data_IF_165972201597
#
_entry.id   IF_165972201597
#
_cell.length_a   1.000
_cell.length_b   1.000
_cell.length_c   1.000
_cell.angle_alpha   90.00
_cell.angle_beta   90.00
_cell.angle_gamma   90.00
#
_symmetry.space_group_name_H-M   'P 1'
#
loop_
_entity.id
_entity.type
_entity.pdbx_description
1 polymer ?
#
# COMPACT_ATOMS: atom_id res chain seq x y z
N UNK A 1 -14.30 7.60 -11.79
CA UNK A 1 -14.10 8.46 -10.66
C UNK A 1 -14.13 7.59 -9.47
N UNK A 2 -15.76 6.46 -9.41
CA UNK A 2 -15.35 6.14 -7.81
C UNK A 2 -14.75 5.21 -7.85
N UNK A 3 -13.97 4.07 -8.85
CA UNK A 3 -12.84 3.07 -8.60
C UNK A 3 -11.41 4.03 -7.91
N UNK A 4 -11.63 5.44 -8.09
CA UNK A 4 -9.83 6.04 -8.13
C UNK A 4 -10.19 6.29 -6.31
N UNK A 5 -11.66 6.60 -6.02
CA UNK A 5 -12.12 7.17 -4.55
C UNK A 5 -11.49 5.38 -4.02
N UNK A 6 -12.22 4.48 -4.78
CA UNK A 6 -12.19 3.41 -3.86
C UNK A 6 -10.47 2.89 -3.59
N UNK A 7 -9.82 3.06 -4.49
CA UNK A 7 -8.14 2.97 -4.76
C UNK A 7 -7.85 4.02 -3.76
N UNK A 8 -7.59 5.00 -3.69
CA UNK A 8 -6.99 5.51 -2.77
C UNK A 8 -7.53 5.71 -1.25
N UNK A 9 -8.55 5.01 -0.69
CA UNK A 9 -8.92 4.70 0.34
C UNK A 9 -8.50 3.02 0.77
N UNK A 10 -8.54 2.28 -0.36
CA UNK A 10 -7.60 1.08 -0.37
C UNK A 10 -6.01 1.14 0.41
N UNK A 11 -5.55 2.01 -0.47
CA UNK A 11 -3.67 2.74 -0.61
C UNK A 11 -4.00 2.99 1.37
N UNK A 12 -4.60 4.35 1.23
CA UNK A 12 -4.34 4.72 2.91
C UNK A 12 -4.31 3.78 3.95
N UNK A 13 -5.88 2.65 3.82
CA UNK A 13 -6.06 2.06 5.26
C UNK A 13 -4.90 1.21 5.00
N UNK A 14 -4.05 0.67 4.08
CA UNK A 14 -3.16 -0.50 3.98
C UNK A 14 -1.33 0.25 4.37
N UNK A 15 -1.45 1.57 4.24
CA UNK A 15 -0.55 2.42 4.33
C UNK A 15 -0.78 2.36 6.23
N UNK A 16 -1.73 2.51 6.29
CA UNK A 16 -2.12 2.76 7.95
C UNK A 16 -1.96 1.41 8.74
N UNK A 17 -2.39 0.27 7.95
CA UNK A 17 -2.11 -1.37 8.75
C UNK A 17 -0.53 -1.45 8.37
N UNK A 18 0.14 -1.09 7.46
CA UNK A 18 1.60 -1.71 7.50
C UNK A 18 2.38 -0.90 8.77
N UNK A 19 2.34 0.06 8.87
CA UNK A 19 2.78 1.30 9.15
C UNK A 19 2.81 1.52 10.77
N UNK A 20 1.69 0.90 11.09
CA UNK A 20 0.88 0.32 12.30
C UNK A 20 1.43 -1.19 13.12
N UNK A 21 1.69 -2.29 12.47
CA UNK A 21 2.59 -2.94 11.73
C UNK A 21 4.23 -2.75 12.34
N UNK A 22 4.82 -2.12 11.54
CA UNK A 22 6.48 -1.67 11.44
C UNK A 22 6.60 -0.80 13.07
N UNK A 23 5.28 0.53 13.22
CA UNK A 23 5.70 0.81 14.39
C UNK A 23 5.51 -0.11 15.83
N UNK A 24 4.70 -1.37 15.52
CA UNK A 24 4.67 -2.03 16.86
C UNK A 24 6.06 -2.87 17.23
N UNK A 25 6.28 -3.08 15.76
CA UNK A 25 7.66 -3.86 16.05
C UNK A 25 9.07 -3.26 16.69
N UNK A 26 8.95 -1.94 17.16
CA UNK A 26 9.82 -1.32 17.29
C UNK A 26 10.07 -0.89 19.10
N UNK A 27 11.24 -1.19 19.79
CA UNK A 27 11.56 -1.15 20.97
C UNK A 27 11.33 0.25 21.23
N UNK A 28 12.10 1.40 20.72
CA UNK A 28 12.24 3.10 20.82
C UNK A 28 12.17 3.52 19.10
N UNK A 29 11.32 4.42 19.41
CA UNK A 29 11.12 5.01 18.30
C UNK A 29 10.73 6.82 18.69
N UNK A 30 11.45 7.14 18.24
CA UNK A 30 11.86 9.10 18.33
C UNK A 30 11.05 9.78 17.25
N UNK A 31 10.18 10.56 17.65
CA UNK A 31 9.82 11.33 16.45
C UNK A 31 10.42 11.63 15.49
N UNK A 32 11.60 12.19 15.56
CA UNK A 32 12.73 12.47 14.06
C UNK A 32 12.60 11.19 13.27
N UNK A 33 12.53 10.04 13.74
CA UNK A 33 12.60 8.73 12.76
C UNK A 33 11.31 8.49 12.81
N UNK A 34 10.61 8.65 13.41
CA UNK A 34 8.73 8.48 12.55
C UNK A 34 8.53 8.96 11.27
N UNK A 35 9.30 10.95 11.41
CA UNK A 35 9.00 11.50 10.83
C UNK A 35 9.78 11.37 9.02
N UNK A 36 11.13 10.58 9.35
CA UNK A 36 11.57 10.17 8.78
C UNK A 36 11.07 8.57 7.65
N UNK A 37 11.01 7.57 8.22
CA UNK A 37 10.06 6.82 8.27
C UNK A 37 9.33 6.70 7.45
N UNK A 38 8.33 7.95 7.72
CA UNK A 38 6.76 8.25 6.92
C UNK A 38 7.12 9.08 5.89
N UNK A 39 7.83 9.86 5.46
CA UNK A 39 8.55 10.60 4.31
C UNK A 39 9.35 9.54 3.59
N UNK A 40 9.95 8.85 3.58
CA UNK A 40 10.20 7.35 2.82
C UNK A 40 9.43 6.82 2.40
N UNK A 41 8.58 5.98 3.41
CA UNK A 41 7.26 5.64 2.75
C UNK A 41 6.53 6.01 1.76
N UNK A 42 6.12 7.62 2.18
CA UNK A 42 5.36 7.68 1.08
C UNK A 42 6.11 7.97 0.14
N UNK A 43 7.63 8.30 -0.41
CA UNK A 43 8.39 8.84 -1.41
C UNK A 43 8.56 7.19 -1.86
N UNK A 44 8.33 6.07 -1.60
CA UNK A 44 8.55 4.73 -1.67
C UNK A 44 7.19 4.50 -2.50
N UNK A 45 5.68 4.55 -1.96
CA UNK A 45 4.51 4.66 -2.82
C UNK A 45 4.69 5.49 -3.52
N UNK A 46 5.03 6.80 -3.90
CA UNK A 46 5.32 7.77 -4.88
C UNK A 46 5.87 7.16 -5.93
N UNK A 47 7.32 6.57 -6.20
CA UNK A 47 7.84 6.14 -6.56
C UNK A 47 7.81 4.98 -7.38
N UNK A 48 6.75 3.73 -6.59
CA UNK A 48 6.35 2.84 -7.29
C UNK A 48 5.44 3.05 -8.20
N UNK A 49 4.50 4.08 -7.83
CA UNK A 49 3.17 4.25 -8.97
C UNK A 49 3.85 4.71 -9.84
N UNK A 50 5.01 5.94 -9.92
CA UNK A 50 5.15 6.43 -11.17
C UNK A 50 6.11 5.33 -11.76
N UNK A 51 6.91 4.19 -11.23
CA UNK A 51 7.70 3.42 -11.58
C UNK A 51 6.22 2.58 -12.56
N UNK A 52 5.06 1.99 -11.79
CA UNK A 52 4.00 1.60 -12.66
C UNK A 52 3.63 2.36 -13.37
N UNK A 53 3.60 3.60 -13.78
CA UNK A 53 2.93 4.41 -15.22
C UNK A 53 3.98 4.51 -16.06
N UNK A 54 5.34 4.55 -15.60
CA UNK A 54 6.31 4.34 -16.51
C UNK A 54 6.54 3.24 -17.10
N UNK A 55 6.50 1.96 -16.33
CA UNK A 55 6.44 0.90 -17.52
C UNK A 55 5.35 0.57 -18.41
N UNK A 56 4.13 1.03 -17.96
CA UNK A 56 2.76 0.96 -18.90
C UNK A 56 3.26 1.72 -20.40
N UNK A 57 4.22 2.90 -20.45
CA UNK A 57 3.92 3.51 -21.50
C UNK A 57 5.17 2.77 -22.45
N UNK A 58 6.71 1.91 -21.82
CA UNK A 58 6.90 0.48 -22.29
C UNK A 58 6.88 -0.65 -22.66
N UNK A 59 5.62 -0.77 -22.30
CA UNK A 59 4.68 -2.21 -23.20
C UNK A 59 3.46 -1.66 -23.47
N UNK A 60 3.26 -1.58 -24.49
CA UNK A 60 1.72 -2.05 -25.14
C UNK A 60 0.98 -2.74 -24.24
N UNK A 61 -0.69 -1.62 -24.24
CA UNK A 61 -1.70 -2.32 -23.80
C UNK A 61 -2.26 -3.09 -24.62
N UNK A 62 -2.15 -4.52 -24.02
CA UNK A 62 -3.17 -5.24 -24.57
C UNK A 62 -4.07 -5.96 -23.66
N UNK A 63 -4.85 -6.65 -23.94
CA UNK A 63 -6.12 -7.08 -23.01
C UNK A 63 -5.51 -7.88 -22.22
N UNK A 64 -4.70 -8.61 -22.35
CA UNK A 64 -4.03 -10.59 -21.60
C UNK A 64 -3.15 -9.74 -20.30
N UNK A 65 -2.55 -8.42 -20.84
CA UNK A 65 -1.67 -7.62 -19.73
C UNK A 65 -2.68 -6.92 -18.80
N UNK A 66 -3.59 -6.20 -19.24
CA UNK A 66 -5.09 -6.10 -18.27
C UNK A 66 -5.67 -6.51 -17.49
N UNK A 67 -5.59 -8.40 -18.10
CA UNK A 67 -6.32 -9.28 -17.14
C UNK A 67 -5.30 -9.87 -16.28
N UNK A 68 -4.05 -9.77 -16.38
CA UNK A 68 -3.12 -10.18 -15.38
C UNK A 68 -3.11 -9.44 -14.11
N UNK A 69 -3.06 -7.93 -14.32
CA UNK A 69 -2.74 -7.29 -13.52
C UNK A 69 -3.74 -6.82 -12.81
N UNK A 70 -5.41 -7.11 -13.45
CA UNK A 70 -6.30 -6.95 -12.83
C UNK A 70 -6.29 -8.36 -11.55
N UNK A 71 -6.09 -9.66 -12.16
CA UNK A 71 -5.95 -11.15 -11.38
C UNK A 71 -4.91 -10.68 -10.19
N UNK A 72 -3.90 -10.11 -10.32
CA UNK A 72 -2.68 -10.21 -9.24
C UNK A 72 -3.22 -9.11 -8.49
N UNK A 73 -4.03 -8.04 -8.63
CA UNK A 73 -4.57 -7.09 -7.40
C UNK A 73 -5.40 -7.88 -6.97
N UNK A 74 -6.50 -9.08 -7.75
CA UNK A 74 -7.23 -9.58 -7.02
C UNK A 74 -6.26 -10.40 -6.18
N UNK A 75 -5.47 -11.39 -6.00
CA UNK A 75 -5.17 -12.21 -5.53
C UNK A 75 -4.04 -11.62 -4.93
N UNK A 76 -3.41 -10.92 -4.37
CA UNK A 76 -3.06 -9.81 -3.83
C UNK A 76 -4.13 -9.33 -2.56
N UNK A 77 -5.14 -8.90 -3.09
CA UNK A 77 -6.56 -8.69 -2.41
C UNK A 77 -7.05 -9.97 -1.29
N UNK A 78 -6.91 -10.71 -1.86
CA UNK A 78 -7.40 -12.34 -1.26
C UNK A 78 -6.49 -12.76 -0.43
N UNK A 79 -5.32 -12.48 -0.62
CA UNK A 79 -4.21 -12.64 0.43
C UNK A 79 -4.21 -12.11 1.53
N UNK A 80 -4.43 -10.37 1.50
CA UNK A 80 -4.84 -9.63 2.50
C UNK A 80 -5.91 -10.06 3.27
N UNK A 81 -7.01 -10.43 2.51
CA UNK A 81 -8.11 -11.20 3.52
C UNK A 81 -8.23 -12.07 4.20
N UNK A 82 -7.82 -13.49 3.61
CA UNK A 82 -7.21 -14.03 4.32
C UNK A 82 -6.45 -14.41 5.50
N UNK A 83 -5.17 -13.84 5.38
CA UNK A 83 -4.23 -12.84 6.42
C UNK A 83 -5.64 -12.21 7.57
N UNK A 84 -6.28 -11.38 7.28
CA UNK A 84 -7.38 -10.68 7.75
C UNK A 84 -8.05 -11.80 8.78
N UNK A 85 -8.69 -12.92 8.19
CA UNK A 85 -9.23 -14.03 8.77
C UNK A 85 -8.44 -15.25 9.57
N UNK A 86 -8.01 -16.05 9.01
CA UNK A 86 -7.27 -16.70 9.41
C UNK A 86 -5.54 -16.29 9.88
N UNK A 87 -5.34 -15.37 9.73
CA UNK A 87 -3.68 -14.85 10.17
C UNK A 87 -3.72 -14.87 11.26
N UNK A 88 -2.21 -14.79 12.14
CA UNK A 88 -2.44 -14.21 13.40
C UNK A 88 -1.91 -13.35 13.49
N UNK A 89 -2.02 -12.20 14.39
CA UNK A 89 -1.72 -10.78 14.29
C UNK A 89 0.07 -10.99 14.45
N UNK A 90 0.64 -9.94 14.07
CA UNK A 90 1.97 -9.80 14.17
C UNK A 90 2.40 -10.12 15.74
N UNK A 91 3.29 -11.03 15.53
CA UNK A 91 3.85 -10.94 17.12
C UNK A 91 4.84 -9.62 17.97
N UNK A 92 4.62 -9.04 19.08
CA UNK A 92 5.49 -8.30 19.67
C UNK A 92 6.95 -8.70 19.73
N UNK A 93 7.65 -8.26 18.24
CA UNK A 93 9.09 -8.99 18.65
C UNK A 93 10.10 -7.53 18.45
N UNK A 94 10.38 -7.35 19.71
CA UNK A 94 10.62 -5.96 20.12
C UNK A 94 12.33 -6.49 19.91
N UNK A 95 12.64 -6.79 18.42
CA UNK A 95 14.05 -6.51 18.19
C UNK A 95 14.95 -5.04 18.23
N UNK A 96 15.81 -5.28 19.26
CA UNK A 96 17.22 -4.00 18.98
C UNK A 96 17.12 -3.41 17.63
N UNK A 97 16.17 -2.55 17.41
CA UNK A 97 16.65 -2.29 15.86
C UNK A 97 16.15 -2.64 14.62
N UNK A 98 15.12 -3.23 14.45
CA UNK A 98 14.73 -3.87 12.96
C UNK A 98 15.45 -2.85 11.74
N UNK A 99 16.60 -3.15 11.29
CA UNK A 99 17.55 -2.56 10.52
C UNK A 99 16.56 -2.02 9.25
N UNK A 100 17.34 -1.01 9.23
CA UNK A 100 16.54 0.29 8.21
C UNK A 100 16.67 -0.54 6.82
N UNK A 101 17.81 -1.39 6.50
CA UNK A 101 17.36 -2.68 5.30
C UNK A 101 16.66 -3.79 5.81
N UNK A 102 16.25 -4.35 6.64
CA UNK A 102 14.73 -5.04 6.80
C UNK A 102 13.78 -4.32 6.32
N UNK A 103 13.65 -3.13 7.65
CA UNK A 103 12.38 -2.04 7.35
C UNK A 103 12.21 -1.99 5.40
N UNK A 104 13.13 -1.33 4.81
CA UNK A 104 13.12 -1.56 3.48
C UNK A 104 12.75 -2.44 3.06
N UNK A 105 12.99 -3.83 2.72
CA UNK A 105 12.57 -5.02 2.09
C UNK A 105 11.21 -5.25 2.01
N UNK A 106 10.52 -4.78 3.71
CA UNK A 106 9.03 -5.71 4.45
C UNK A 106 8.39 -3.96 3.34
N UNK A 107 8.99 -2.83 3.61
CA UNK A 107 8.16 -1.42 2.86
C UNK A 107 8.10 -2.18 1.14
N UNK A 108 9.22 -2.41 0.54
CA UNK A 108 9.31 -2.54 -0.67
C UNK A 108 8.32 -3.65 -1.75
N UNK A 109 8.62 -4.86 -0.68
CA UNK A 109 7.65 -5.84 -0.63
C UNK A 109 6.27 -6.05 -0.73
N UNK A 110 5.74 -4.66 0.06
CA UNK A 110 4.51 -4.38 0.59
C UNK A 110 3.44 -3.90 -0.50
N UNK A 111 4.68 -2.55 -1.63
CA UNK A 111 4.38 -1.49 -2.64
C UNK A 111 4.60 -1.95 -3.53
N UNK A 112 4.61 -3.48 -4.16
CA UNK A 112 4.36 -4.33 -5.51
C UNK A 112 2.89 -3.91 -6.31
N UNK A 113 1.71 -3.92 -5.04
CA UNK A 113 0.49 -3.42 -5.63
C UNK A 113 0.39 -1.94 -6.12
N UNK A 114 1.09 -1.18 -5.70
CA UNK A 114 1.00 0.30 -6.10
C UNK A 114 2.04 0.37 -7.44
N UNK A 115 2.76 -0.41 -7.73
CA UNK A 115 3.09 -0.56 -9.32
C UNK A 115 2.01 -0.88 -9.84
N UNK A 116 1.36 -1.99 -9.88
CA UNK A 116 0.04 -2.36 -10.62
C UNK A 116 -1.34 -1.59 -10.46
N UNK A 117 -1.48 -0.62 -9.24
CA UNK A 117 -2.13 0.32 -9.19
C UNK A 117 -1.95 1.24 -10.69
N UNK A 118 -0.52 2.01 -10.86
CA UNK A 118 0.40 2.64 -11.49
C UNK A 118 -0.51 2.22 -13.09
N UNK A 119 -0.43 0.89 -13.38
CA UNK A 119 -0.48 0.50 -14.82
C UNK A 119 -2.38 1.09 -14.90
N UNK A 120 -3.23 0.71 -14.01
CA UNK A 120 -4.20 0.81 -13.68
C UNK A 120 -4.77 2.57 -14.11
N UNK A 121 -3.92 3.16 -13.52
CA UNK A 121 -3.86 5.12 -13.44
C UNK A 121 -3.52 5.24 -14.62
N UNK A 122 -2.44 4.32 -15.72
CA UNK A 122 -2.12 4.88 -17.02
C UNK A 122 -3.02 4.75 -17.81
N UNK A 123 -3.88 3.54 -17.62
CA UNK A 123 -5.35 3.32 -18.51
C UNK A 123 -6.40 4.17 -18.55
N UNK A 124 -6.45 4.31 -17.51
CA UNK A 124 -7.66 5.59 -17.03
C UNK A 124 -7.19 6.45 -17.85
N UNK A 125 -5.78 7.09 -18.33
CA UNK A 125 -5.47 8.40 -19.08
C UNK A 125 -5.50 9.60 -17.86
N UNK A 126 -5.04 9.08 -16.67
CA UNK A 126 -4.48 9.74 -15.46
C UNK A 126 -3.30 10.20 -15.48
N UNK A 127 -3.04 11.93 -15.54
CA UNK A 127 -1.51 12.36 -15.52
C UNK A 127 -0.88 11.86 -14.11
N UNK A 128 0.26 11.37 -13.91
CA UNK A 128 0.60 11.15 -12.95
C UNK A 128 0.99 12.39 -11.99
N UNK A 129 1.92 13.02 -12.79
CA UNK A 129 1.91 14.85 -12.12
C UNK A 129 0.76 15.34 -11.27
N UNK A 130 -0.33 14.87 -11.10
CA UNK A 130 -1.32 15.52 -10.12
C UNK A 130 -1.15 14.43 -8.60
N UNK A 131 -1.36 12.98 -9.56
CA UNK A 131 -1.69 11.90 -8.60
C UNK A 131 -0.45 11.51 -7.37
N UNK A 132 0.21 11.50 -8.21
CA UNK A 132 1.91 11.13 -7.68
C UNK A 132 2.38 12.27 -6.05
N UNK A 133 2.15 13.64 -6.05
CA UNK A 133 2.52 14.29 -5.11
C UNK A 133 1.23 14.15 -3.80
N UNK A 134 -0.36 13.97 -4.62
CA UNK A 134 -0.92 13.45 -3.59
C UNK A 134 -0.73 12.56 -3.30
N UNK A 135 -0.57 11.04 -3.45
CA UNK A 135 -0.17 9.60 -3.46
C UNK A 135 1.64 9.99 -2.38
N UNK A 136 2.06 10.69 -2.28
CA UNK A 136 3.38 10.82 -0.99
C UNK A 136 2.34 11.48 -0.15
N UNK A 137 2.17 12.81 -0.07
CA UNK A 137 1.55 13.54 1.02
C UNK A 137 0.71 12.76 1.68
N UNK A 138 -0.19 12.33 1.50
CA UNK A 138 -1.48 11.36 2.11
C UNK A 138 -0.64 10.05 2.76
N UNK A 139 -0.24 9.25 1.92
CA UNK A 139 0.65 8.06 2.51
C UNK A 139 1.77 8.47 3.62
N UNK A 140 2.93 9.70 3.35
CA UNK A 140 3.18 9.90 4.55
C UNK A 140 2.82 10.03 5.66
N UNK A 141 1.54 11.50 5.84
CA UNK A 141 0.74 11.50 6.86
C UNK A 141 0.20 10.34 7.75
N UNK A 142 -0.52 9.18 6.93
CA UNK A 142 -1.21 8.34 7.23
C UNK A 142 0.08 7.49 7.50
N UNK A 143 1.12 6.73 7.37
CA UNK A 143 2.08 6.35 7.68
C UNK A 143 2.58 6.52 9.28
N UNK A 144 2.92 7.82 9.65
CA UNK A 144 3.07 8.66 10.67
C UNK A 144 2.38 8.31 11.72
N UNK A 145 0.81 8.66 10.79
CA UNK A 145 -0.26 8.00 11.90
C UNK A 145 0.20 7.12 12.65
N UNK A 146 0.29 5.72 11.51
CA UNK A 146 -0.03 4.20 11.87
C UNK A 146 1.62 4.08 12.12
N UNK A 147 3.00 4.38 12.51
CA UNK A 147 3.99 4.63 13.43
C UNK A 147 3.59 5.13 14.74
N UNK A 148 2.80 6.00 14.79
CA UNK A 148 3.10 6.47 16.23
C UNK A 148 1.71 5.62 16.73
N UNK A 149 0.73 5.00 16.73
CA UNK A 149 -0.51 4.71 16.48
C UNK A 149 0.35 2.92 17.39
N UNK A 150 1.25 2.51 16.10
CA UNK A 150 1.07 1.17 16.13
C UNK A 150 2.20 1.15 17.42
N UNK A 151 2.89 2.28 17.69
CA UNK A 151 4.16 1.64 18.89
C UNK A 151 3.48 2.19 20.50
N UNK A 152 2.14 3.15 20.34
CA UNK A 152 1.62 3.26 21.92
C UNK A 152 0.57 2.60 22.14
N UNK A 153 -0.31 1.62 20.72
CA UNK A 153 -1.68 1.09 21.15
C UNK A 153 -1.09 -0.29 20.71
N UNK A 154 -0.48 -0.94 20.13
CA UNK A 154 0.11 -2.41 19.56
C UNK A 154 -0.68 -2.28 18.15
N UNK A 155 -0.63 -3.69 18.01
CA UNK A 155 -1.59 -4.16 16.53
C UNK A 155 -3.13 -4.77 16.88
N UNK A 156 -4.11 -3.99 17.39
CA UNK A 156 -5.17 -4.55 17.66
C UNK A 156 -6.22 -4.20 16.67
N UNK A 157 -5.88 -3.20 16.01
CA UNK A 157 -6.22 -3.01 14.38
C UNK A 157 -5.85 -3.66 13.58
N UNK A 158 -5.18 -4.58 12.77
CA UNK A 158 -4.23 -4.94 12.33
C UNK A 158 -5.19 -6.03 11.55
N UNK A 159 -6.23 -6.53 11.72
CA UNK A 159 -6.63 -7.86 11.26
C UNK A 159 -7.95 -6.92 10.65
N UNK A 160 -8.32 -5.84 10.97
CA UNK A 160 -9.66 -5.40 10.52
C UNK A 160 -8.80 -4.23 9.42
N UNK A 161 -7.90 -3.56 9.87
CA UNK A 161 -7.26 -2.99 8.28
C UNK A 161 -6.55 -3.88 7.24
N UNK A 162 -6.15 -5.01 7.92
CA UNK A 162 -5.59 -5.98 6.39
C UNK A 162 -7.15 -6.46 5.91
N UNK A 163 -7.89 -6.41 6.67
CA UNK A 163 -9.37 -7.74 5.50
C UNK A 163 -10.01 -5.89 4.89
N UNK A 164 -10.34 -4.85 5.49
CA UNK A 164 -10.51 -3.85 4.63
C UNK A 164 -9.65 -3.26 4.05
N UNK A 165 -8.84 -3.29 3.85
CA UNK A 165 -7.62 -2.84 3.16
C UNK A 165 -7.78 -4.06 1.45
N UNK A 166 -8.03 -5.41 1.99
CA UNK A 166 -7.78 -6.37 0.87
C UNK A 166 -9.36 -6.36 -0.09
N UNK A 167 -10.29 -6.18 0.75
CA UNK A 167 -11.79 -5.44 0.10
C UNK A 167 -11.71 -4.52 -0.79
N UNK A 168 -11.07 -3.31 -0.48
CA UNK A 168 -11.31 -2.33 -1.09
C UNK A 168 -10.04 -2.39 -2.28
N UNK A 169 -9.15 -3.18 -2.24
CA UNK A 169 -8.06 -3.82 -3.42
C UNK A 169 -8.87 -4.83 -4.50
N UNK A 170 -10.18 -5.86 -4.10
CA UNK A 170 -10.83 -6.48 -4.83
C UNK A 170 -12.07 -5.92 -5.83
N UNK A 171 -12.75 -4.90 -4.82
CA UNK A 171 -13.61 -3.44 -5.36
C UNK A 171 -13.11 -2.72 -6.66
N UNK A 172 -11.87 -2.56 -6.05
CA UNK A 172 -10.95 -1.50 -7.22
C UNK A 172 -10.68 -2.05 -8.41
N UNK A 173 -10.09 -3.35 -8.43
CA UNK A 173 -10.13 -4.47 -9.41
C UNK A 173 -11.31 -4.43 -10.46
N UNK A 174 -12.18 -4.91 -9.56
CA UNK A 174 -13.45 -5.10 -10.24
C UNK A 174 -14.04 -3.82 -11.19
N UNK A 175 -13.73 -2.83 -10.35
CA UNK A 175 -14.50 -1.15 -10.95
C UNK A 175 -13.09 -1.21 -12.54
N UNK A 176 -12.23 -1.45 -12.28
CA UNK A 176 -11.50 -1.51 -13.57
C UNK A 176 -11.74 -2.32 -14.60
N UNK A 177 -12.06 -3.78 -14.08
CA UNK A 177 -12.30 -4.61 -14.86
C UNK A 177 -13.55 -3.97 -15.51
N UNK A 178 -14.65 -3.61 -14.77
CA UNK A 178 -15.58 -3.48 -15.60
C UNK A 178 -15.86 -2.42 -16.85
N UNK A 179 -15.01 -1.24 -16.62
CA UNK A 179 -14.70 -0.47 -17.36
C UNK A 179 -13.56 -0.21 -18.61
N UNK A 180 -13.25 -1.58 -18.51
CA UNK A 180 -12.40 -2.14 -19.59
C UNK A 180 -13.33 -3.03 -20.38
N UNK A 181 -14.35 -3.69 -20.24
CA UNK A 181 -15.38 -4.28 -21.06
C UNK A 181 -16.44 -3.27 -21.74
#
# INVERSE_FOLDING_TARGET
>A
MITMLILSLGIGIYVFGISQQIGYTQEVLHWKRILFLGVSFGLMEMLMLLFGVGLSVWIPTQRWLQEVVIIALILIGADMFRRAVWGKAPEERREELVSLQRLFVIALSAEIKTVLIGFCFAWEGRSPWVYAPMIWGVSTIVAVLGFTYGYHMGCRFWKALTGIGGIFLILASLGVYFHLI
#
